data_IF_727641597063
#
_entry.id   IF_727641597063
#
_cell.length_a   1.000
_cell.length_b   1.000
_cell.length_c   1.000
_cell.angle_alpha   90.00
_cell.angle_beta   90.00
_cell.angle_gamma   90.00
#
_symmetry.space_group_name_H-M   'P 1'
#
loop_
_entity.id
_entity.type
_entity.pdbx_description
1 polymer ?
#
# COMPACT_ATOMS: atom_id res chain seq x y z
N UNK A 1 -39.71 21.85 49.14
CA UNK A 1 -39.82 20.33 48.62
C UNK A 1 -38.11 20.14 48.58
N UNK A 2 -37.36 19.37 48.96
CA UNK A 2 -37.06 17.83 48.54
C UNK A 2 -36.57 17.12 47.37
N UNK A 3 -35.86 16.85 47.22
CA UNK A 3 -34.92 16.27 47.58
C UNK A 3 -33.36 15.98 46.71
N UNK A 4 -32.06 16.05 47.66
CA UNK A 4 -30.58 15.55 47.30
C UNK A 4 -30.85 14.34 46.23
N UNK A 5 -30.31 13.88 45.35
CA UNK A 5 -30.08 12.64 44.74
C UNK A 5 -28.25 12.48 44.98
N UNK A 6 -28.62 11.17 46.35
CA UNK A 6 -27.63 10.58 46.67
C UNK A 6 -27.46 8.71 45.91
N UNK A 7 -26.66 8.60 45.12
CA UNK A 7 -26.11 7.13 45.17
C UNK A 7 -24.43 6.96 46.10
N UNK A 8 -24.26 6.35 46.79
CA UNK A 8 -23.15 5.75 47.19
C UNK A 8 -22.77 4.87 46.70
N UNK A 9 -21.81 4.52 46.34
CA UNK A 9 -21.18 3.26 46.10
C UNK A 9 -19.86 2.68 46.31
N UNK A 10 -19.43 3.17 47.32
CA UNK A 10 -18.06 2.65 48.10
C UNK A 10 -18.19 0.59 48.21
N UNK A 11 -17.49 0.47 47.12
CA UNK A 11 -17.16 -1.43 47.68
C UNK A 11 -15.69 -1.28 47.13
N UNK A 12 -14.49 -1.68 47.82
CA UNK A 12 -12.78 -1.99 48.11
C UNK A 12 -12.95 -3.23 47.88
N UNK A 13 -11.66 -2.65 47.06
CA UNK A 13 -10.19 -3.43 46.75
C UNK A 13 -10.69 -5.26 47.43
N UNK A 14 -10.32 -5.97 46.29
CA UNK A 14 -8.98 -7.24 46.85
C UNK A 14 -8.74 -8.07 45.99
N UNK A 15 -7.41 -8.09 45.54
CA UNK A 15 -6.77 -8.70 44.57
C UNK A 15 -7.01 -10.23 44.58
N UNK A 16 -7.21 -11.34 43.80
CA UNK A 16 -6.85 -12.28 43.89
C UNK A 16 -6.07 -12.62 42.08
N UNK A 17 -5.28 -13.28 41.96
CA UNK A 17 -4.28 -13.85 41.25
C UNK A 17 -4.86 -14.96 41.02
N UNK A 18 -5.76 -15.94 39.82
CA UNK A 18 -5.36 -16.95 39.26
C UNK A 18 -5.34 -17.42 38.44
N UNK A 19 -4.54 -17.46 37.72
CA UNK A 19 -4.19 -18.46 36.29
C UNK A 19 -5.44 -19.41 35.81
N UNK A 20 -5.91 -18.51 34.38
CA UNK A 20 -7.49 -19.81 34.01
C UNK A 20 -6.95 -19.91 32.35
N UNK A 21 -6.69 -21.48 31.80
CA UNK A 21 -7.11 -20.97 30.64
C UNK A 21 -8.54 -21.11 29.85
N UNK A 22 -9.04 -19.95 29.28
CA UNK A 22 -10.32 -20.18 28.74
C UNK A 22 -10.54 -20.02 27.53
N UNK A 23 -11.05 -21.39 26.97
CA UNK A 23 -11.91 -21.24 25.70
C UNK A 23 -12.74 -20.39 25.70
N UNK A 24 -12.42 -19.14 24.97
CA UNK A 24 -13.37 -18.18 24.57
C UNK A 24 -14.71 -18.18 23.02
N UNK A 25 -15.58 -19.06 23.54
CA UNK A 25 -16.26 -19.29 22.33
C UNK A 25 -16.94 -17.60 22.47
N UNK A 26 -17.21 -17.44 21.36
CA UNK A 26 -18.44 -15.41 20.56
C UNK A 26 -18.90 -16.19 19.49
N UNK A 27 -20.18 -16.09 20.55
CA UNK A 27 -21.22 -16.37 19.48
C UNK A 27 -21.54 -14.87 18.66
N UNK A 28 -21.06 -14.82 17.66
CA UNK A 28 -21.59 -13.48 16.94
C UNK A 28 -21.55 -14.47 15.63
N UNK A 29 -22.88 -14.30 15.04
CA UNK A 29 -23.51 -14.99 13.21
C UNK A 29 -22.27 -13.57 12.42
N UNK A 30 -20.90 -13.95 12.42
CA UNK A 30 -20.08 -13.86 10.91
C UNK A 30 -20.14 -15.06 10.70
N UNK A 31 -19.60 -15.23 9.40
CA UNK A 31 -18.91 -16.57 8.86
C UNK A 31 -17.82 -15.75 8.79
N UNK A 32 -16.60 -16.59 9.30
CA UNK A 32 -15.45 -16.00 9.80
C UNK A 32 -14.02 -16.30 8.44
N UNK A 33 -14.03 -15.18 8.17
CA UNK A 33 -12.34 -15.43 7.70
C UNK A 33 -11.41 -16.02 8.97
N UNK A 34 -10.93 -17.29 8.37
CA UNK A 34 -10.06 -17.67 9.41
C UNK A 34 -9.05 -17.38 8.90
N UNK A 35 -8.14 -17.14 10.29
CA UNK A 35 -6.90 -16.45 9.87
C UNK A 35 -5.93 -17.14 9.84
N UNK A 36 -4.64 -17.15 9.25
CA UNK A 36 -3.89 -18.21 8.44
C UNK A 36 -2.62 -18.08 9.18
N UNK A 37 -2.14 -16.57 9.13
CA UNK A 37 -0.99 -15.75 9.41
C UNK A 37 -1.19 -14.69 9.75
N UNK A 38 -0.94 -13.93 10.74
CA UNK A 38 -0.73 -12.58 10.86
C UNK A 38 0.30 -11.63 10.78
N UNK A 39 0.73 -10.75 10.63
CA UNK A 39 1.96 -9.66 10.14
C UNK A 39 3.10 -9.77 11.67
N UNK A 40 4.03 -10.51 11.70
CA UNK A 40 5.32 -10.47 12.45
C UNK A 40 5.19 -8.96 12.47
N UNK A 41 6.45 -9.03 13.79
CA UNK A 41 6.55 -7.41 14.20
C UNK A 41 7.35 -6.69 13.14
N UNK A 42 7.26 -5.15 12.90
CA UNK A 42 7.77 -4.80 12.19
C UNK A 42 9.41 -4.18 12.69
N UNK A 43 10.57 -4.78 11.41
CA UNK A 43 11.95 -4.73 12.19
C UNK A 43 12.21 -3.40 12.31
N UNK A 44 12.27 -2.79 13.43
CA UNK A 44 13.12 -1.60 14.22
C UNK A 44 14.41 -1.43 13.27
N UNK A 45 15.17 -0.35 13.52
CA UNK A 45 16.27 0.23 13.33
C UNK A 45 16.60 0.13 11.85
N UNK A 46 15.78 0.58 10.82
CA UNK A 46 15.96 0.29 9.63
C UNK A 46 16.04 1.52 8.76
N UNK A 47 17.40 1.34 7.94
CA UNK A 47 17.71 2.80 7.29
C UNK A 47 17.67 2.67 5.62
N UNK A 48 17.74 3.56 5.40
CA UNK A 48 17.54 3.70 3.22
C UNK A 48 18.59 2.42 3.15
N UNK A 49 19.65 2.78 3.34
CA UNK A 49 20.96 2.05 3.05
C UNK A 49 20.97 0.26 3.43
N UNK A 50 19.87 -0.10 4.20
CA UNK A 50 19.71 -1.25 4.65
C UNK A 50 19.07 -1.83 3.26
N UNK A 51 18.18 -0.95 2.59
CA UNK A 51 17.66 -1.68 1.06
C UNK A 51 19.10 -1.24 0.26
N UNK A 52 19.45 -2.49 -0.13
CA UNK A 52 20.49 -2.71 -1.31
C UNK A 52 20.16 -1.73 -2.55
N UNK A 53 21.50 -0.94 -2.71
CA UNK A 53 21.89 -0.18 -3.95
C UNK A 53 21.06 -1.01 -5.40
N UNK A 54 21.05 -2.30 -5.49
CA UNK A 54 21.04 -3.01 -7.00
C UNK A 54 19.30 -3.20 -6.62
N UNK A 55 18.73 -3.80 -5.46
CA UNK A 55 17.35 -3.48 -5.41
C UNK A 55 16.18 -2.41 -5.86
N UNK A 56 17.04 -1.21 -4.97
CA UNK A 56 16.90 0.28 -5.30
C UNK A 56 16.74 0.44 -6.87
N UNK A 57 17.72 0.06 -7.70
CA UNK A 57 17.44 0.52 -9.33
C UNK A 57 16.66 -0.24 -9.76
N UNK A 58 16.86 -1.71 -9.47
CA UNK A 58 15.83 -2.87 -10.04
C UNK A 58 14.25 -2.31 -9.80
N UNK A 59 13.83 -2.05 -8.69
CA UNK A 59 12.60 -1.13 -8.32
C UNK A 59 12.21 0.06 -9.41
N UNK A 60 13.34 1.20 -9.40
CA UNK A 60 13.15 2.30 -10.28
C UNK A 60 12.98 1.74 -11.88
N UNK A 61 13.88 0.81 -12.31
CA UNK A 61 13.75 0.01 -14.18
C UNK A 61 12.36 -0.38 -14.30
N UNK A 62 11.65 -0.99 -12.79
CA UNK A 62 10.67 -1.83 -12.98
C UNK A 62 9.40 -0.85 -13.12
N UNK A 63 9.26 0.42 -12.08
CA UNK A 63 8.74 1.36 -12.17
C UNK A 63 8.54 2.20 -13.68
N UNK A 64 9.75 2.47 -13.96
CA UNK A 64 10.06 2.65 -15.59
C UNK A 64 8.88 1.81 -16.74
N UNK A 65 9.46 0.70 -16.87
CA UNK A 65 8.64 -0.27 -17.23
C UNK A 65 7.42 -0.37 -17.33
N UNK A 66 7.05 -0.69 -16.37
CA UNK A 66 5.42 -0.84 -16.19
C UNK A 66 4.89 0.22 -15.92
N UNK A 67 5.00 2.09 -15.75
CA UNK A 67 4.21 2.86 -15.99
C UNK A 67 3.46 3.18 -17.10
N UNK A 68 4.33 3.32 -18.31
CA UNK A 68 3.63 3.04 -19.37
C UNK A 68 2.79 2.44 -20.15
N UNK A 69 2.48 0.95 -19.48
CA UNK A 69 1.83 -0.17 -19.61
C UNK A 69 0.59 0.79 -19.22
N UNK A 70 0.77 0.92 -17.73
CA UNK A 70 -0.77 0.87 -16.99
C UNK A 70 -1.26 2.21 -17.26
N UNK A 71 0.00 3.49 -16.90
CA UNK A 71 -0.79 4.57 -17.26
C UNK A 71 -1.23 5.30 -19.03
N UNK A 72 -0.58 4.62 -19.75
CA UNK A 72 -0.86 5.10 -21.19
C UNK A 72 -1.87 4.38 -21.87
N UNK A 73 -2.68 3.26 -21.12
CA UNK A 73 -4.02 2.64 -21.69
C UNK A 73 -4.92 3.79 -21.52
N UNK A 74 -5.50 5.15 -21.11
CA UNK A 74 -6.12 5.85 -21.30
C UNK A 74 -5.70 7.34 -21.44
N UNK A 75 -4.94 7.46 -22.35
CA UNK A 75 -4.22 8.75 -22.89
C UNK A 75 -4.76 10.45 -22.29
N UNK A 76 -6.01 10.34 -21.83
CA UNK A 76 -6.69 11.75 -21.57
C UNK A 76 -7.69 11.95 -19.39
N UNK A 77 -7.00 10.93 -19.58
CA UNK A 77 -7.69 10.46 -17.98
C UNK A 77 -6.53 10.85 -17.25
N UNK A 78 -7.00 11.24 -15.52
CA UNK A 78 -6.05 11.36 -14.79
C UNK A 78 -5.79 10.20 -14.45
N UNK A 79 -4.19 9.64 -14.36
CA UNK A 79 -3.93 8.28 -13.86
C UNK A 79 -3.05 8.29 -12.62
N UNK A 80 -2.98 7.60 -11.85
CA UNK A 80 -2.35 7.37 -10.74
C UNK A 80 -2.36 5.85 -10.26
N UNK A 81 -0.61 5.68 -10.12
CA UNK A 81 -0.29 4.34 -9.92
C UNK A 81 0.90 4.04 -8.91
N UNK A 82 1.23 2.88 -8.40
CA UNK A 82 1.79 3.16 -7.68
C UNK A 82 2.88 1.59 -7.67
N UNK A 83 4.17 1.90 -8.42
CA UNK A 83 4.52 0.87 -8.76
C UNK A 83 5.38 0.15 -7.77
N UNK A 84 5.73 0.36 -6.38
CA UNK A 84 5.94 -0.10 -4.91
C UNK A 84 4.59 -1.63 -5.16
N UNK A 85 3.45 -0.57 -4.83
CA UNK A 85 1.86 -1.46 -4.77
C UNK A 85 2.15 -2.74 -5.78
N UNK A 86 2.71 -2.95 -6.62
CA UNK A 86 2.51 -3.73 -7.41
C UNK A 86 3.71 -4.41 -7.43
N UNK A 87 4.82 -4.10 -6.99
CA UNK A 87 5.90 -4.83 -7.07
C UNK A 87 5.31 -5.89 -5.72
N UNK A 88 5.29 -5.64 -4.66
CA UNK A 88 4.56 -6.09 -3.71
C UNK A 88 3.88 -7.42 -3.93
N UNK A 89 2.80 -7.34 -4.72
CA UNK A 89 2.05 -8.56 -4.89
C UNK A 89 2.19 -9.38 -6.01
N UNK A 90 3.36 -9.04 -6.89
CA UNK A 90 4.03 -9.82 -7.32
C UNK A 90 5.05 -10.13 -7.04
N UNK A 91 5.78 -9.54 -6.10
CA UNK A 91 6.85 -10.78 -5.17
C UNK A 91 6.26 -11.19 -4.17
N UNK A 92 4.96 -11.11 -3.72
CA UNK A 92 4.48 -12.26 -2.70
C UNK A 92 3.95 -13.36 -3.62
N UNK A 93 3.59 -13.30 -5.12
CA UNK A 93 3.41 -14.40 -6.07
C UNK A 93 4.84 -15.26 -6.27
N UNK A 94 5.71 -14.04 -6.54
CA UNK A 94 7.21 -14.99 -6.96
C UNK A 94 7.94 -15.56 -5.98
N UNK A 95 7.60 -15.47 -4.94
CA UNK A 95 7.93 -15.92 -3.30
C UNK A 95 7.37 -17.72 -3.19
N UNK A 96 5.67 -17.87 -3.73
CA UNK A 96 5.24 -19.32 -3.85
C UNK A 96 5.85 -19.67 -5.19
N UNK A 97 5.93 -19.09 -6.10
CA UNK A 97 6.23 -19.88 -7.61
C UNK A 97 7.82 -20.97 -7.06
N UNK A 98 7.93 -21.18 -8.56
CA UNK A 98 8.89 -22.25 -9.11
C UNK A 98 9.34 -22.26 -10.21
N UNK A 99 10.40 -22.77 -10.63
CA UNK A 99 11.00 -22.63 -11.76
C UNK A 99 10.61 -22.01 -12.98
N UNK A 100 10.11 -22.71 -14.33
CA UNK A 100 9.90 -20.83 -15.27
C UNK A 100 9.17 -20.30 -14.73
N UNK A 101 7.73 -20.18 -14.23
CA UNK A 101 7.02 -19.16 -13.34
C UNK A 101 8.17 -18.32 -12.34
N UNK A 102 8.57 -18.50 -11.72
CA UNK A 102 9.50 -17.56 -11.03
C UNK A 102 10.49 -16.99 -11.16
N UNK A 103 11.06 -17.76 -12.34
CA UNK A 103 12.46 -16.87 -13.36
C UNK A 103 11.87 -15.96 -14.05
N UNK A 104 10.36 -16.17 -14.65
CA UNK A 104 9.74 -14.90 -15.43
C UNK A 104 9.35 -14.15 -14.26
N UNK A 105 8.97 -14.26 -13.13
CA UNK A 105 8.35 -13.30 -12.23
C UNK A 105 9.32 -12.36 -11.77
N UNK A 106 10.77 -13.12 -11.71
CA UNK A 106 12.18 -12.34 -11.06
C UNK A 106 12.59 -10.98 -12.33
N UNK A 107 12.56 -11.56 -13.40
CA UNK A 107 12.62 -11.16 -14.52
C UNK A 107 12.01 -9.94 -15.16
N UNK A 108 10.44 -9.91 -14.35
CA UNK A 108 9.93 -9.27 -14.98
C UNK A 108 9.88 -8.11 -14.03
N UNK A 109 10.57 -8.46 -12.77
CA UNK A 109 10.31 -8.06 -11.52
C UNK A 109 12.12 -7.38 -11.37
N UNK A 110 12.60 -7.53 -12.90
CA UNK A 110 14.44 -6.74 -13.10
C UNK A 110 14.98 -7.21 -11.88
N UNK A 111 14.52 -7.94 -11.03
CA UNK A 111 15.36 -8.61 -9.80
C UNK A 111 16.25 -9.89 -10.11
N UNK A 112 17.79 -9.47 -10.05
CA UNK A 112 18.99 -9.88 -10.00
C UNK A 112 19.27 -11.20 -9.46
N UNK A 113 19.70 -12.60 -10.22
CA UNK A 113 19.94 -13.57 -9.79
C UNK A 113 20.04 -14.12 -7.71
N UNK A 114 20.62 -13.19 -7.59
CA UNK A 114 21.18 -13.30 -6.17
C UNK A 114 20.46 -12.36 -5.29
N UNK A 115 19.57 -11.55 -5.59
CA UNK A 115 18.79 -10.43 -5.01
C UNK A 115 17.53 -11.27 -4.02
N UNK A 116 17.64 -11.11 -3.06
CA UNK A 116 16.48 -11.91 -2.05
C UNK A 116 15.67 -10.76 -1.73
N UNK A 117 14.38 -10.68 -2.53
CA UNK A 117 13.36 -9.50 -3.00
C UNK A 117 13.22 -9.83 -1.54
N UNK A 118 12.32 -10.69 -0.92
CA UNK A 118 11.39 -10.54 0.47
C UNK A 118 12.64 -10.37 1.47
N UNK A 119 13.55 -10.15 1.73
CA UNK A 119 14.61 -9.32 2.75
C UNK A 119 14.73 -8.01 2.33
N UNK A 120 14.86 -7.98 1.24
CA UNK A 120 14.65 -6.10 0.76
C UNK A 120 13.56 -5.85 1.05
N UNK A 121 12.43 -5.91 0.59
CA UNK A 121 11.19 -5.53 0.75
C UNK A 121 10.66 -5.79 2.27
N UNK A 122 11.17 -6.67 3.45
CA UNK A 122 11.27 -6.91 4.69
C UNK A 122 11.40 -5.44 4.96
N UNK A 123 12.80 -4.61 4.76
CA UNK A 123 13.52 -3.89 5.18
C UNK A 123 12.90 -2.62 4.27
N UNK A 124 12.59 -2.42 3.13
CA UNK A 124 11.20 -1.74 2.29
C UNK A 124 10.05 -1.25 3.23
N UNK A 125 9.32 -2.42 3.73
CA UNK A 125 7.93 -2.14 4.44
C UNK A 125 8.30 -1.51 5.81
N UNK A 126 9.02 -1.29 6.15
CA UNK A 126 9.71 -0.70 8.01
C UNK A 126 10.06 0.76 7.36
N UNK A 127 10.83 0.92 6.29
CA UNK A 127 10.87 2.31 6.08
C UNK A 127 9.46 3.35 5.38
N UNK A 128 8.02 2.65 4.71
CA UNK A 128 7.11 2.88 4.05
C UNK A 128 6.28 2.64 5.21
N UNK A 129 6.37 2.58 6.41
CA UNK A 129 5.22 2.43 7.71
C UNK A 129 5.37 3.63 8.61
N UNK A 130 5.02 4.67 8.54
CA UNK A 130 5.83 5.86 9.38
C UNK A 130 4.70 6.42 9.87
N UNK A 131 4.37 7.30 10.81
CA UNK A 131 3.71 8.07 11.17
C UNK A 131 4.08 8.71 12.43
N UNK A 132 3.74 10.14 12.05
CA UNK A 132 4.72 11.24 12.42
C UNK A 132 3.48 12.40 12.41
N UNK A 133 4.58 13.71 12.93
CA UNK A 133 3.80 15.16 12.38
C UNK A 133 4.10 15.55 11.24
N UNK A 134 2.86 15.84 10.62
CA UNK A 134 3.16 16.02 9.01
C UNK A 134 3.38 14.87 8.29
N UNK A 135 3.49 13.83 8.90
CA UNK A 135 3.50 12.77 7.50
C UNK A 135 2.45 11.09 8.01
N UNK A 136 2.56 10.94 6.98
CA UNK A 136 1.57 9.21 7.47
C UNK A 136 1.68 8.64 6.66
N UNK A 137 2.96 6.94 6.29
CA UNK A 137 2.85 6.75 5.04
C UNK A 137 2.36 5.23 5.93
N UNK A 138 1.86 4.24 4.88
CA UNK A 138 1.37 2.97 5.55
C UNK A 138 0.91 1.71 3.66
N UNK A 139 2.14 1.22 4.05
CA UNK A 139 1.74 -0.05 3.10
C UNK A 139 1.22 -1.42 3.59
N UNK A 140 0.39 -1.67 3.10
CA UNK A 140 -0.31 -2.88 3.98
C UNK A 140 -0.38 -4.14 2.77
N UNK A 141 -0.06 -5.61 3.39
CA UNK A 141 -0.63 -6.52 2.29
C UNK A 141 -1.18 -7.73 2.67
N UNK A 142 -2.11 -8.42 2.26
CA UNK A 142 -2.69 -9.64 2.40
C UNK A 142 -2.54 -10.41 1.46
N UNK A 143 -3.04 -12.14 1.93
CA UNK A 143 -3.44 -13.00 1.29
C UNK A 143 -4.61 -13.37 1.68
N UNK A 144 -5.96 -13.50 0.66
CA UNK A 144 -6.97 -14.35 0.56
C UNK A 144 -6.79 -15.82 -0.27
N UNK A 145 -7.09 -16.66 0.43
CA UNK A 145 -6.84 -17.70 -0.06
C UNK A 145 -7.94 -18.51 0.48
N UNK A 146 -8.40 -19.48 -0.92
CA UNK A 146 -9.99 -20.39 -0.79
C UNK A 146 -9.77 -21.39 -0.26
N UNK A 147 -10.92 -21.41 0.90
CA UNK A 147 -10.47 -22.05 2.36
C UNK A 147 -10.32 -23.90 2.09
N UNK A 148 -10.82 -23.99 1.36
CA UNK A 148 -10.55 -25.80 0.49
C UNK A 148 -8.77 -26.39 0.31
N UNK A 149 -8.32 -25.34 0.10
CA UNK A 149 -6.81 -25.06 -0.08
C UNK A 149 -5.76 -24.99 0.95
N UNK A 150 -6.84 -25.00 2.40
CA UNK A 150 -5.52 -24.60 3.26
C UNK A 150 -5.60 -26.20 3.80
N UNK A 151 -4.40 -26.33 4.79
CA UNK A 151 -4.28 -27.16 5.60
C UNK A 151 -4.60 -28.97 4.72
N UNK A 152 -4.29 -28.40 3.95
CA UNK A 152 -4.28 -30.25 2.23
C UNK A 152 -2.53 -30.38 2.23
N UNK A 153 -2.38 -31.98 2.44
CA UNK A 153 -0.79 -32.58 2.96
C UNK A 153 -0.92 -32.61 1.41
N UNK A 154 0.63 -31.46 0.79
CA UNK A 154 0.94 -31.78 -0.26
C UNK A 154 0.11 -31.55 -1.78
N UNK A 155 -0.77 -30.57 -1.84
CA UNK A 155 -1.68 -30.15 -2.51
C UNK A 155 -2.30 -28.70 -2.30
N UNK A 156 -1.96 -28.34 -0.79
CA UNK A 156 -2.32 -27.24 -0.71
C UNK A 156 -1.54 -25.91 -0.51
N UNK A 157 -2.05 -24.80 0.27
CA UNK A 157 -1.36 -23.62 0.43
C UNK A 157 0.04 -24.36 1.32
N UNK A 158 0.93 -24.03 1.21
CA UNK A 158 1.83 -24.36 2.37
C UNK A 158 2.27 -23.51 3.22
N UNK A 159 2.28 -23.94 4.55
CA UNK A 159 2.96 -23.29 5.77
C UNK A 159 4.25 -22.53 5.61
N UNK A 160 5.20 -23.39 4.81
CA UNK A 160 6.05 -22.48 4.91
C UNK A 160 5.95 -21.33 3.73
N UNK A 161 5.50 -21.11 3.11
CA UNK A 161 4.74 -19.99 2.28
C UNK A 161 4.33 -18.66 3.11
N UNK A 162 2.89 -19.14 3.36
CA UNK A 162 2.62 -18.26 4.40
C UNK A 162 3.22 -17.48 5.98
N UNK A 163 4.50 -18.35 5.79
CA UNK A 163 5.18 -18.05 7.54
C UNK A 163 5.82 -17.00 6.52
N UNK A 164 6.91 -17.16 5.25
CA UNK A 164 7.67 -16.04 4.50
C UNK A 164 6.20 -15.15 4.08
N UNK A 165 5.38 -14.92 4.11
CA UNK A 165 4.06 -13.78 3.73
C UNK A 165 4.13 -13.07 5.27
N UNK A 166 4.50 -13.55 6.30
CA UNK A 166 4.01 -12.67 7.76
C UNK A 166 5.24 -12.08 7.43
N UNK A 167 6.49 -13.16 7.50
CA UNK A 167 7.71 -12.55 7.91
C UNK A 167 8.45 -11.66 7.09
N UNK A 168 7.92 -11.86 5.83
CA UNK A 168 9.09 -10.68 4.70
C UNK A 168 7.90 -9.70 3.99
N UNK A 169 7.04 -9.87 3.98
CA UNK A 169 6.07 -9.27 3.17
C UNK A 169 4.67 -8.57 4.58
N UNK A 170 4.78 -8.56 5.44
CA UNK A 170 4.00 -8.65 6.89
C UNK A 170 2.40 -8.07 6.33
N UNK A 171 2.58 -9.58 5.41
CA UNK A 171 0.85 -9.73 4.73
C UNK A 171 0.01 -10.42 5.93
N UNK A 172 -1.13 -10.04 6.32
CA UNK A 172 -2.13 -11.01 7.20
C UNK A 172 -3.06 -11.62 5.43
N UNK A 173 -2.90 -13.04 5.68
CA UNK A 173 -3.42 -14.01 5.30
C UNK A 173 -4.74 -14.92 5.84
N UNK A 174 -5.74 -15.01 4.99
CA UNK A 174 -6.67 -15.43 5.54
C UNK A 174 -7.71 -16.38 4.27
N UNK A 175 -8.07 -17.42 5.32
CA UNK A 175 -9.19 -18.46 4.62
C UNK A 175 -10.56 -17.96 4.02
N UNK A 176 -10.92 -17.88 2.91
CA UNK A 176 -12.21 -17.36 2.48
C UNK A 176 -13.08 -18.32 1.54
N UNK A 177 -14.41 -18.14 1.64
CA UNK A 177 -15.23 -19.02 0.89
C UNK A 177 -15.12 -17.72 -0.38
N UNK A 178 -14.68 -17.65 -1.70
CA UNK A 178 -15.31 -16.73 -2.77
C UNK A 178 -16.89 -16.58 -3.39
N UNK A 179 -17.75 -17.88 -2.77
CA UNK A 179 -18.83 -17.95 -2.88
C UNK A 179 -19.66 -17.36 -1.98
N UNK A 180 -19.24 -17.24 -0.86
CA UNK A 180 -19.91 -16.50 0.31
C UNK A 180 -19.94 -14.54 -0.07
N UNK A 181 -21.07 -14.19 -0.33
CA UNK A 181 -21.52 -12.66 -0.89
C UNK A 181 -20.98 -12.14 0.26
N UNK A 182 -20.75 -12.15 1.40
CA UNK A 182 -19.82 -11.18 2.02
C UNK A 182 -18.06 -11.45 1.82
N UNK A 183 -17.68 -11.94 1.09
CA UNK A 183 -16.34 -12.12 1.18
C UNK A 183 -15.47 -10.39 0.18
N UNK A 184 -16.47 -10.38 -0.71
CA UNK A 184 -16.11 -8.99 -1.30
C UNK A 184 -15.83 -8.00 -0.74
N UNK A 185 -17.17 -7.77 0.14
CA UNK A 185 -17.32 -6.79 0.76
C UNK A 185 -16.10 -6.74 2.29
N UNK A 186 -15.40 -8.31 2.54
CA UNK A 186 -14.68 -7.81 3.68
C UNK A 186 -13.60 -7.52 3.02
N UNK A 187 -12.76 -7.73 1.75
CA UNK A 187 -12.00 -7.58 1.39
C UNK A 187 -11.90 -6.27 0.67
N UNK A 188 -13.17 -5.42 0.16
CA UNK A 188 -13.04 -4.33 0.11
C UNK A 188 -12.75 -3.23 1.87
N UNK A 189 -13.38 -3.60 2.39
CA UNK A 189 -13.44 -3.23 4.12
C UNK A 189 -11.89 -3.45 4.13
N UNK A 190 -11.39 -4.51 4.37
CA UNK A 190 -9.86 -4.45 4.49
C UNK A 190 -9.00 -3.34 3.85
N UNK A 191 -9.63 -2.74 2.37
CA UNK A 191 -8.58 -1.83 1.50
C UNK A 191 -8.96 -0.41 2.24
N UNK A 192 -10.13 -0.49 2.53
CA UNK A 192 -10.96 0.98 3.20
C UNK A 192 -10.11 1.32 4.30
N UNK A 193 -9.88 0.24 5.49
CA UNK A 193 -9.17 0.64 6.78
C UNK A 193 -7.85 0.63 6.41
N UNK A 194 -6.93 -0.19 5.48
CA UNK A 194 -5.59 -0.10 5.44
C UNK A 194 -5.21 1.19 4.63
N UNK A 195 -6.32 2.07 4.05
CA UNK A 195 -6.24 3.16 3.15
C UNK A 195 -6.72 4.23 4.16
N UNK A 196 -6.78 3.93 4.87
CA UNK A 196 -7.75 4.98 6.38
C UNK A 196 -8.94 5.72 5.67
N UNK A 197 -9.26 5.26 4.88
CA UNK A 197 -11.14 5.01 4.29
C UNK A 197 -10.73 5.98 3.04
N UNK A 198 -9.80 5.95 2.21
CA UNK A 198 -9.78 7.28 1.22
C UNK A 198 -9.89 6.10 -0.33
N UNK A 199 -9.82 4.71 0.36
CA UNK A 199 -9.96 3.38 -0.82
C UNK A 199 -10.83 2.92 -0.51
N UNK A 200 -12.05 2.70 -1.24
CA UNK A 200 -13.03 1.61 -1.14
C UNK A 200 -13.46 0.94 -2.44
N UNK A 201 -12.87 -0.26 -2.86
CA UNK A 201 -13.28 -0.90 -4.21
C UNK A 201 -13.97 -1.69 -3.86
N UNK A 202 -14.63 -1.74 -5.11
CA UNK A 202 -15.66 -2.84 -5.62
C UNK A 202 -15.06 -3.77 -6.10
N UNK A 203 -14.97 -5.25 -5.29
CA UNK A 203 -14.30 -6.55 -5.57
C UNK A 203 -14.91 -7.31 -6.43
N UNK A 204 -14.60 -7.64 -7.62
CA UNK A 204 -15.11 -8.55 -8.64
C UNK A 204 -14.43 -10.05 -8.01
N UNK A 205 -14.67 -11.21 -7.29
CA UNK A 205 -14.55 -12.64 -7.31
C UNK A 205 -15.22 -13.47 -7.75
N UNK A 206 -15.90 -13.32 -8.64
CA UNK A 206 -17.03 -14.04 -9.73
C UNK A 206 -16.57 -15.16 -9.80
N UNK A 207 -15.53 -15.46 -10.35
CA UNK A 207 -14.38 -16.16 -11.21
C UNK A 207 -14.69 -17.37 -10.33
N UNK A 208 -15.77 -18.55 -10.60
CA UNK A 208 -15.19 -19.91 -9.87
C UNK A 208 -14.10 -20.61 -9.77
N UNK A 209 -13.27 -20.36 -10.49
CA UNK A 209 -11.80 -21.15 -10.40
C UNK A 209 -10.98 -19.89 -9.61
N UNK A 210 -11.43 -19.03 -9.13
CA UNK A 210 -10.51 -18.21 -7.93
C UNK A 210 -10.14 -19.09 -7.07
N UNK A 211 -8.62 -19.14 -6.90
CA UNK A 211 -7.97 -19.61 -5.72
C UNK A 211 -7.66 -18.79 -4.86
N UNK A 212 -7.07 -17.83 -4.99
CA UNK A 212 -6.04 -16.62 -4.28
C UNK A 212 -6.25 -15.28 -4.76
N UNK A 213 -6.18 -14.55 -3.86
CA UNK A 213 -6.22 -13.00 -4.43
C UNK A 213 -5.12 -12.50 -3.20
N UNK A 214 -3.99 -11.54 -3.98
CA UNK A 214 -2.71 -11.10 -3.26
C UNK A 214 -3.01 -9.73 -3.62
N UNK A 215 -3.09 -8.80 -1.99
CA UNK A 215 -2.91 -7.62 -2.32
C UNK A 215 -2.12 -6.86 -1.59
N UNK A 216 -1.90 -5.47 -2.05
CA UNK A 216 -1.01 -4.52 -1.74
C UNK A 216 -2.15 -3.36 -1.82
N UNK A 217 -1.63 -2.50 -0.52
CA UNK A 217 -2.09 -1.06 -0.82
C UNK A 217 -1.46 -0.13 -0.03
N UNK A 218 -1.27 1.16 -0.63
CA UNK A 218 -0.04 2.26 -0.12
C UNK A 218 -0.93 3.28 0.42
N UNK A 219 -1.06 3.97 1.62
CA UNK A 219 -1.48 5.13 2.17
C UNK A 219 -0.42 6.26 2.19
N UNK A 220 -0.27 6.96 1.31
CA UNK A 220 0.59 8.39 1.80
C UNK A 220 0.00 9.55 2.31
N UNK A 221 0.80 10.30 3.08
CA UNK A 221 0.22 11.66 3.44
C UNK A 221 1.67 12.50 3.90
N UNK A 222 2.04 12.94 3.39
CA UNK A 222 2.95 14.35 4.09
C UNK A 222 2.19 15.60 3.60
N UNK A 223 2.99 16.55 4.62
CA UNK A 223 3.27 18.12 4.45
C UNK A 223 3.79 18.39 3.86
N UNK A 224 4.16 19.62 3.15
CA UNK A 224 5.32 20.51 2.38
C UNK A 224 6.52 20.59 3.47
N UNK A 225 7.46 20.34 3.85
CA UNK A 225 8.52 21.62 4.33
C UNK A 225 8.31 22.83 4.65
N UNK A 226 8.39 23.42 3.73
CA UNK A 226 8.30 24.74 3.54
C UNK A 226 6.53 24.85 2.54
N UNK A 227 5.18 24.81 3.67
CA UNK A 227 4.15 24.81 3.07
C UNK A 227 3.94 26.58 2.50
N UNK A 228 3.01 26.53 1.64
CA UNK A 228 2.60 27.54 1.05
C UNK A 228 1.25 28.09 1.53
N UNK A 229 1.94 29.31 1.65
CA UNK A 229 0.83 30.75 2.52
C UNK A 229 -0.51 30.12 1.69
N UNK A 230 -1.58 30.54 3.07
CA UNK A 230 -3.24 30.39 2.28
C UNK A 230 -3.70 31.61 1.54
N UNK A 231 -2.71 32.66 1.45
CA UNK A 231 -2.99 34.09 0.54
C UNK A 231 -2.60 33.36 -0.45
N UNK A 232 -1.25 32.70 -0.94
CA UNK A 232 -0.98 32.59 -1.76
C UNK A 232 -1.89 31.95 -3.25
N UNK A 233 -2.93 31.31 -2.85
CA UNK A 233 -3.94 30.51 -3.42
C UNK A 233 -4.48 31.26 -4.31
N UNK A 234 -4.26 31.61 -5.38
CA UNK A 234 -4.69 32.32 -6.57
C UNK A 234 -5.66 31.69 -7.95
N UNK A 235 -6.59 32.01 -8.56
CA UNK A 235 -7.41 31.39 -9.35
C UNK A 235 -7.15 31.86 -10.67
N UNK A 236 -6.62 30.64 -11.79
CA UNK A 236 -6.01 30.85 -12.98
C UNK A 236 -6.44 29.78 -13.71
N UNK A 237 -6.34 29.90 -14.89
CA UNK A 237 -6.95 28.93 -15.76
C UNK A 237 -5.62 27.75 -16.15
N UNK A 238 -6.30 26.83 -16.22
CA UNK A 238 -5.38 25.27 -16.65
C UNK A 238 -5.94 24.62 -18.05
N UNK A 239 -5.05 24.49 -18.69
CA UNK A 239 -5.25 24.13 -19.79
C UNK A 239 -5.14 22.52 -19.85
N UNK A 240 -6.48 21.86 -19.66
CA UNK A 240 -6.92 20.72 -19.55
C UNK A 240 -6.58 19.71 -21.22
N UNK A 241 -6.49 18.40 -21.49
CA UNK A 241 -6.55 17.51 -22.63
C UNK A 241 -7.68 18.21 -23.56
N UNK A 242 -9.07 18.15 -23.36
CA UNK A 242 -10.19 18.84 -23.93
C UNK A 242 -10.44 20.26 -24.48
N UNK A 243 -10.41 21.00 -23.05
CA UNK A 243 -10.70 22.02 -22.88
C UNK A 243 -9.60 23.17 -22.12
N UNK A 244 -9.26 24.42 -21.77
CA UNK A 244 -9.51 25.45 -20.54
C UNK A 244 -10.33 25.51 -19.38
N UNK A 245 -9.84 25.30 -18.63
CA UNK A 245 -10.54 24.87 -16.82
C UNK A 245 -10.48 26.32 -16.38
N UNK A 246 -11.84 26.92 -16.46
CA UNK A 246 -11.24 28.65 -15.84
C UNK A 246 -11.39 28.43 -14.27
N UNK A 247 -10.78 29.27 -13.55
CA UNK A 247 -10.68 30.03 -11.91
C UNK A 247 -9.91 28.51 -10.95
N UNK A 248 -9.52 27.63 -11.94
CA UNK A 248 -8.55 26.38 -10.99
C UNK A 248 -7.60 27.21 -9.86
N UNK A 249 -7.71 26.94 -8.47
CA UNK A 249 -6.82 27.24 -7.90
C UNK A 249 -5.39 26.65 -7.91
N UNK A 250 -4.36 27.52 -7.78
CA UNK A 250 -2.98 27.83 -8.21
C UNK A 250 -2.16 27.84 -6.74
N UNK A 251 -1.67 27.15 -6.03
CA UNK A 251 -0.69 27.09 -5.33
C UNK A 251 0.89 27.98 -5.79
N UNK A 252 1.26 29.18 -5.51
CA UNK A 252 2.19 30.04 -5.87
C UNK A 252 3.19 30.37 -4.56
N UNK A 253 4.36 29.66 -5.00
CA UNK A 253 5.36 30.22 -4.16
C UNK A 253 6.68 30.43 -4.65
N UNK A 254 7.29 30.65 -4.14
CA UNK A 254 8.95 30.50 -4.55
C UNK A 254 9.67 30.06 -3.63
N UNK A 255 10.78 28.65 -4.32
CA UNK A 255 11.56 28.19 -2.86
C UNK A 255 12.29 27.89 -3.29
N UNK A 256 13.70 27.64 -2.86
CA UNK A 256 15.23 27.50 -2.81
C UNK A 256 15.64 26.32 -3.44
N UNK A 257 14.68 25.69 -4.86
CA UNK A 257 14.93 24.37 -5.58
C UNK A 257 16.48 24.24 -5.95
N UNK A 258 17.10 23.58 -5.44
CA UNK A 258 18.69 23.11 -6.00
C UNK A 258 18.48 22.19 -7.00
N UNK A 259 17.72 22.08 -7.91
CA UNK A 259 17.82 20.81 -8.68
C UNK A 259 16.26 21.03 -9.69
N UNK A 260 16.56 22.11 -10.46
CA UNK A 260 15.40 22.08 -12.16
C UNK A 260 16.42 21.60 -13.17
N UNK A 261 15.63 20.29 -13.76
CA UNK A 261 16.48 19.75 -15.07
C UNK A 261 15.54 20.61 -16.45
N UNK A 262 15.55 21.17 -17.12
CA UNK A 262 15.58 21.81 -18.18
C UNK A 262 16.05 20.93 -19.68
N UNK A 263 15.30 20.34 -20.59
CA UNK A 263 15.13 19.51 -21.86
C UNK A 263 14.30 20.74 -22.80
N UNK A 264 14.77 19.77 -24.30
CA UNK A 264 14.04 20.00 -25.05
C UNK A 264 12.52 19.37 -25.24
N UNK A 265 12.36 18.65 -23.81
CA UNK A 265 10.93 17.78 -23.81
C UNK A 265 9.94 18.49 -22.82
N UNK A 266 10.72 18.83 -22.00
CA UNK A 266 10.23 18.59 -20.76
C UNK A 266 11.17 19.68 -19.97
N UNK A 267 10.49 20.48 -18.65
CA UNK A 267 11.05 21.14 -17.55
C UNK A 267 10.32 20.16 -16.46
N UNK A 268 11.30 19.60 -15.10
CA UNK A 268 11.06 19.12 -14.10
C UNK A 268 11.98 20.01 -12.92
N UNK A 269 11.19 19.54 -11.96
CA UNK A 269 11.76 20.48 -10.42
C UNK A 269 11.04 19.19 -9.42
N UNK A 270 11.90 19.60 -8.21
CA UNK A 270 11.64 19.20 -6.61
C UNK A 270 10.95 20.22 -5.74
N UNK A 271 10.00 19.19 -5.07
CA UNK A 271 9.43 20.40 -3.65
C UNK A 271 9.89 19.35 -2.45
N UNK A 272 10.27 19.98 -1.80
CA UNK A 272 10.72 18.81 -0.22
C UNK A 272 9.36 18.50 0.64
N UNK A 273 9.33 17.63 1.02
CA UNK A 273 8.08 16.86 1.89
C UNK A 273 9.23 17.14 3.56
N UNK A 274 8.45 16.89 4.52
CA UNK A 274 9.03 16.69 5.78
C UNK A 274 9.54 15.80 5.62
N UNK A 275 9.18 14.52 5.01
CA UNK A 275 10.27 13.18 4.62
C UNK A 275 9.92 12.94 2.66
N UNK A 276 11.25 12.85 2.65
CA UNK A 276 11.16 12.67 0.97
C UNK A 276 11.01 13.59 0.11
N UNK A 277 10.49 13.82 -0.96
CA UNK A 277 10.51 14.99 -2.11
C UNK A 277 8.98 14.46 -3.18
N UNK A 278 8.70 15.61 -3.88
CA UNK A 278 7.81 15.04 -4.52
C UNK A 278 8.01 15.74 -6.00
N UNK A 279 8.20 15.11 -7.09
CA UNK A 279 8.82 16.09 -8.52
C UNK A 279 7.64 16.04 -9.33
N UNK A 280 7.58 17.01 -9.58
CA UNK A 280 6.92 17.90 -10.91
C UNK A 280 7.54 17.70 -12.04
N UNK A 281 6.89 17.12 -13.31
CA UNK A 281 6.98 17.16 -14.75
C UNK A 281 6.39 17.71 -15.48
N UNK A 282 6.67 18.88 -16.24
CA UNK A 282 6.01 19.60 -17.18
C UNK A 282 6.41 19.26 -18.69
N UNK A 283 5.76 18.94 -19.28
CA UNK A 283 6.05 18.48 -21.13
C UNK A 283 6.36 19.95 -21.78
N UNK A 284 6.55 20.24 -22.35
CA UNK A 284 7.04 21.44 -23.05
C UNK A 284 6.41 21.75 -23.94
N UNK A 285 5.67 22.51 -24.77
CA UNK A 285 4.54 23.23 -25.60
C UNK A 285 4.45 22.09 -26.55
N UNK A 286 3.10 20.99 -26.89
CA UNK A 286 3.19 20.28 -28.32
C UNK A 286 3.51 18.72 -27.77
N UNK A 287 3.69 18.65 -26.66
CA UNK A 287 4.24 17.53 -25.93
C UNK A 287 3.00 16.85 -24.71
N UNK A 288 2.60 16.05 -24.93
CA UNK A 288 1.61 15.46 -23.37
C UNK A 288 2.28 14.63 -22.92
N UNK A 289 1.99 14.60 -21.37
CA UNK A 289 2.48 13.57 -20.41
C UNK A 289 2.90 12.51 -21.19
N UNK A 290 1.99 11.79 -21.65
CA UNK A 290 2.02 10.53 -22.64
C UNK A 290 3.16 9.81 -23.32
N UNK A 291 4.07 11.72 -23.99
CA UNK A 291 5.25 11.75 -24.50
C UNK A 291 6.22 11.33 -23.61
N UNK A 292 6.13 11.87 -22.60
CA UNK A 292 7.58 10.99 -21.62
C UNK A 292 7.10 9.79 -21.14
N UNK A 293 6.70 8.87 -21.47
CA UNK A 293 5.99 7.80 -20.85
C UNK A 293 7.17 7.03 -21.49
#
# INVERSE_FOLDING_TARGET
MKKKMTLFLTVLLILVTLTGCGTGSTNGSHVRADTLVVPGEIKGDVFYEDVSDAFRQSLWAFAGKTSASVMGAEPDQNSLYSPVSLYYALAMLEAGAAGRTKEDLRNFLEAGDQTKIGEELRSLYALMTVEGEGEAEQIANALWARKDLVGQDGAGVKQAWLDQMADHFYASAFAVDFTDPGTADRMSRWVEKETRGKIKPDMDISDPDLLLVLMNTVYFKADWLEPFPEESIKKDLFYGVEEALEQVPYLRGSFDSHSVLVTDRFTAGQLPLVNGHMRFVLPDEGLTPEDLL
#
